data_IF_726563028542
#
_entry.id   IF_726563028542
#
_cell.length_a   1.000
_cell.length_b   1.000
_cell.length_c   1.000
_cell.angle_alpha   90.00
_cell.angle_beta   90.00
_cell.angle_gamma   90.00
#
_symmetry.space_group_name_H-M   'P 1'
#
loop_
_entity.id
_entity.type
_entity.pdbx_description
1 polymer ?
#
# COMPACT_ATOMS: atom_id res chain seq x y z
N UNK A 1 23.08 4.58 9.48
CA UNK A 1 22.52 5.79 9.85
C UNK A 1 21.25 5.23 10.42
N UNK A 2 20.26 5.36 11.31
CA UNK A 2 19.24 4.87 11.61
C UNK A 2 18.08 4.60 10.57
N UNK A 3 17.87 3.05 10.65
CA UNK A 3 16.39 2.97 10.08
C UNK A 3 15.22 3.91 10.00
N UNK A 4 14.91 4.35 11.06
CA UNK A 4 13.89 5.54 11.52
C UNK A 4 13.98 6.30 11.24
N UNK A 5 15.40 7.09 10.30
CA UNK A 5 14.98 8.26 9.76
C UNK A 5 14.64 8.22 8.16
N UNK A 6 14.85 6.93 7.77
CA UNK A 6 14.26 6.62 6.55
C UNK A 6 12.53 6.82 5.98
N UNK A 7 12.03 6.23 7.67
CA UNK A 7 10.16 6.22 7.23
C UNK A 7 9.43 7.56 7.54
N UNK A 8 10.54 8.24 7.81
CA UNK A 8 9.98 10.12 7.54
C UNK A 8 9.83 10.26 5.84
N UNK A 9 10.63 9.81 4.87
CA UNK A 9 11.19 10.57 3.58
C UNK A 9 9.46 9.34 2.76
N UNK A 10 8.71 8.54 3.57
CA UNK A 10 7.70 8.42 2.53
C UNK A 10 6.66 9.78 2.39
N UNK A 11 5.66 9.32 1.42
CA UNK A 11 4.96 10.31 1.31
C UNK A 11 3.86 9.65 2.12
N UNK A 12 2.42 10.72 3.03
CA UNK A 12 1.38 10.16 3.86
C UNK A 12 1.24 9.13 3.46
N UNK A 13 1.22 8.34 4.64
CA UNK A 13 0.22 6.62 4.37
C UNK A 13 -0.99 7.22 4.74
N UNK A 14 -1.62 7.55 3.08
CA UNK A 14 -2.84 7.51 3.02
C UNK A 14 -3.24 7.02 1.49
N UNK A 15 -4.11 6.07 1.13
CA UNK A 15 -5.26 4.99 2.55
C UNK A 15 -4.17 4.10 3.22
N UNK A 16 -4.54 4.08 4.68
CA UNK A 16 -3.76 3.00 5.55
C UNK A 16 -3.78 1.59 4.77
N UNK A 17 -2.92 0.91 3.79
CA UNK A 17 -3.38 -0.36 3.38
C UNK A 17 -3.21 -1.64 4.56
N UNK A 18 -2.89 -1.22 6.11
CA UNK A 18 -2.79 -2.05 7.29
C UNK A 18 -3.99 -2.40 7.59
N UNK A 19 -5.01 -1.24 7.55
CA UNK A 19 -6.24 -1.34 7.77
C UNK A 19 -7.06 -2.46 6.61
N UNK A 20 -7.09 -2.63 5.34
CA UNK A 20 -7.23 -3.57 4.55
C UNK A 20 -6.58 -4.80 4.96
N UNK A 21 -5.12 -4.92 5.27
CA UNK A 21 -4.96 -6.27 5.84
C UNK A 21 -5.36 -7.04 6.74
N UNK A 22 -5.84 -6.25 8.55
CA UNK A 22 -6.69 -6.40 9.12
C UNK A 22 -8.05 -6.80 8.84
N UNK A 23 -8.84 -6.27 8.29
CA UNK A 23 -10.38 -6.81 7.96
C UNK A 23 -10.10 -7.71 6.81
N UNK A 24 -9.24 -7.96 6.11
CA UNK A 24 -8.76 -9.20 5.96
C UNK A 24 -8.59 -10.08 6.12
N UNK A 25 -7.61 -10.12 7.19
CA UNK A 25 -7.14 -10.89 8.42
C UNK A 25 -7.96 -11.71 8.88
N UNK A 26 -8.94 -10.59 9.59
CA UNK A 26 -10.53 -10.23 10.30
C UNK A 26 -11.53 -11.68 9.37
N UNK A 27 -11.67 -11.58 8.38
CA UNK A 27 -12.36 -12.21 7.70
C UNK A 27 -12.33 -13.36 7.46
N UNK A 28 -10.86 -13.91 7.52
CA UNK A 28 -10.48 -15.41 7.31
C UNK A 28 -10.79 -15.94 8.82
N UNK A 29 -11.92 -17.46 8.63
CA UNK A 29 -12.26 -18.21 9.81
C UNK A 29 -10.98 -18.47 10.11
N UNK A 30 -10.01 -18.78 9.47
CA UNK A 30 -8.15 -19.57 10.22
C UNK A 30 -8.10 -18.76 11.32
N UNK A 31 -8.45 -17.36 11.53
CA UNK A 31 -7.57 -16.74 12.21
C UNK A 31 -8.01 -16.96 14.05
N UNK A 32 -6.94 -17.35 14.75
CA UNK A 32 -7.19 -17.70 16.02
C UNK A 32 -8.08 -16.12 16.77
N UNK A 33 -8.93 -17.13 17.52
CA UNK A 33 -10.37 -16.34 18.14
C UNK A 33 -9.87 -14.90 19.28
N UNK A 34 -8.72 -15.32 19.77
CA UNK A 34 -8.00 -13.83 20.44
C UNK A 34 -7.19 -12.55 19.55
N UNK A 35 -6.52 -13.33 18.13
CA UNK A 35 -6.37 -12.11 17.46
C UNK A 35 -7.14 -11.48 16.60
N UNK A 36 -8.05 -12.21 16.18
CA UNK A 36 -9.38 -11.22 15.96
C UNK A 36 -10.21 -10.32 16.99
N UNK A 37 -9.93 -10.69 18.19
CA UNK A 37 -10.48 -9.65 19.25
C UNK A 37 -9.75 -8.65 19.03
N UNK A 38 -8.48 -8.63 19.27
CA UNK A 38 -7.10 -7.82 18.93
C UNK A 38 -7.09 -6.67 18.16
N UNK A 39 -7.46 -7.86 16.63
CA UNK A 39 -7.34 -6.77 15.33
C UNK A 39 -8.80 -5.92 15.44
N UNK A 40 -10.08 -6.20 15.57
CA UNK A 40 -11.08 -5.58 15.67
C UNK A 40 -11.04 -4.23 16.68
N UNK A 41 -10.32 -4.55 18.04
CA UNK A 41 -10.13 -3.23 18.82
C UNK A 41 -9.13 -2.43 18.03
N UNK A 42 -8.12 -2.79 17.26
CA UNK A 42 -7.16 -2.03 16.03
C UNK A 42 -8.35 -1.34 15.58
N UNK A 43 -8.66 -2.14 14.68
CA UNK A 43 -9.53 -1.76 13.54
C UNK A 43 -10.50 -0.36 14.21
N UNK A 44 -11.22 -0.36 15.18
CA UNK A 44 -12.14 0.22 15.70
C UNK A 44 -11.71 1.43 16.14
N UNK A 45 -10.45 1.67 16.91
CA UNK A 45 -9.56 2.36 17.08
C UNK A 45 -9.20 3.42 15.97
N UNK A 46 -8.77 2.77 15.35
CA UNK A 46 -8.14 3.19 13.65
C UNK A 46 -9.65 4.17 13.55
N UNK A 47 -10.74 3.40 12.92
CA UNK A 47 -11.66 4.11 12.36
C UNK A 47 -12.39 5.05 13.52
N UNK A 48 -11.76 5.19 14.89
CA UNK A 48 -12.52 6.08 15.33
C UNK A 48 -11.63 7.38 14.93
N UNK A 49 -10.03 7.06 15.12
CA UNK A 49 -8.86 8.00 15.03
C UNK A 49 -9.06 8.89 13.42
N UNK A 50 -9.23 7.65 12.07
CA UNK A 50 -9.81 8.39 11.23
C UNK A 50 -11.13 8.94 10.79
N UNK A 51 -11.77 8.50 10.83
CA UNK A 51 -13.44 8.70 10.69
C UNK A 51 -13.87 8.42 9.47
N UNK A 52 -13.94 7.18 9.50
CA UNK A 52 -13.76 6.23 8.13
C UNK A 52 -15.11 5.95 8.15
N UNK A 53 -16.06 6.53 7.71
CA UNK A 53 -17.57 6.10 8.24
C UNK A 53 -17.74 4.91 6.67
N UNK A 54 -17.45 5.81 5.65
CA UNK A 54 -17.80 4.21 4.43
C UNK A 54 -17.28 3.08 4.68
N UNK A 55 -15.64 3.05 4.87
CA UNK A 55 -15.24 1.74 5.15
C UNK A 55 -15.62 1.07 5.86
N UNK A 56 -16.26 1.71 7.39
CA UNK A 56 -16.70 1.29 8.51
C UNK A 56 -18.18 0.19 8.04
N UNK A 57 -18.43 0.95 7.04
CA UNK A 57 -20.12 0.23 6.29
C UNK A 57 -19.16 -0.71 5.75
N UNK A 58 -18.86 -0.98 4.75
CA UNK A 58 -18.25 -1.98 3.67
C UNK A 58 -17.32 -3.24 4.76
N UNK A 59 -17.08 -2.87 5.85
CA UNK A 59 -16.09 -4.07 6.62
C UNK A 59 -17.16 -4.51 7.34
N UNK A 60 -17.99 -3.49 7.92
CA UNK A 60 -19.01 -4.49 9.04
C UNK A 60 -20.37 -5.38 7.61
N UNK A 61 -20.17 -5.15 6.44
CA UNK A 61 -20.86 -6.14 5.46
C UNK A 61 -20.54 -7.45 5.48
N UNK A 62 -18.75 -6.88 5.01
CA UNK A 62 -17.38 -8.09 4.75
C UNK A 62 -17.96 -8.80 6.09
N UNK A 63 -17.51 -8.20 7.96
CA UNK A 63 -17.45 -9.04 8.78
C UNK A 63 -18.74 -10.02 9.61
N UNK A 64 -19.88 -9.48 8.81
CA UNK A 64 -21.40 -9.68 9.57
C UNK A 64 -20.78 -9.11 11.01
N UNK A 65 -20.64 -8.45 11.37
CA UNK A 65 -20.61 -7.35 12.33
C UNK A 65 -21.98 -6.45 12.63
N UNK A 66 -22.63 -6.20 13.80
CA UNK A 66 -23.46 -5.34 14.02
C UNK A 66 -23.02 -3.96 14.14
N UNK A 67 -23.66 -3.18 13.16
CA UNK A 67 -23.35 -1.72 13.33
C UNK A 67 -23.54 -0.87 13.97
N UNK A 68 -22.96 0.10 14.92
CA UNK A 68 -22.82 0.79 15.34
C UNK A 68 -23.42 1.72 15.49
N UNK A 69 -24.79 2.24 14.94
CA UNK A 69 -25.34 3.60 14.18
C UNK A 69 -25.33 4.58 14.89
N UNK A 70 -24.73 4.55 16.42
CA UNK A 70 -24.17 6.67 16.66
C UNK A 70 -22.74 6.77 16.63
N UNK A 71 -21.99 5.59 16.44
CA UNK A 71 -20.40 5.97 16.08
C UNK A 71 -20.68 6.30 14.43
N UNK A 72 -21.46 5.69 13.52
CA UNK A 72 -21.34 6.11 12.27
C UNK A 72 -22.05 7.40 11.85
N UNK A 73 -23.02 7.48 12.99
CA UNK A 73 -23.67 9.00 12.93
C UNK A 73 -22.68 10.68 13.33
N UNK A 74 -22.21 10.09 14.57
CA UNK A 74 -20.69 11.09 14.87
C UNK A 74 -19.87 11.24 14.10
N UNK A 75 -19.46 10.02 12.82
CA UNK A 75 -18.55 10.17 11.86
C UNK A 75 -19.26 10.70 10.94
N UNK A 76 -20.10 10.64 10.39
CA UNK A 76 -20.66 11.52 9.73
C UNK A 76 -21.00 12.85 9.55
N UNK A 77 -21.16 12.89 10.91
CA UNK A 77 -21.19 14.80 10.81
C UNK A 77 -19.82 15.63 11.03
N UNK A 78 -19.48 14.56 11.63
CA UNK A 78 -17.87 15.59 11.78
C UNK A 78 -16.97 15.22 9.47
N UNK A 79 -17.42 14.26 9.45
CA UNK A 79 -17.09 14.33 7.81
C UNK A 79 -17.82 15.28 6.97
N UNK A 80 -19.43 15.43 7.06
CA UNK A 80 -19.64 16.52 6.30
C UNK A 80 -18.81 18.03 6.71
N UNK A 81 -18.78 18.26 7.91
CA UNK A 81 -18.29 19.27 8.46
C UNK A 81 -17.25 19.72 7.54
N UNK A 82 -15.53 18.71 7.94
CA UNK A 82 -14.81 18.54 7.35
C UNK A 82 -14.79 19.16 5.51
N UNK A 83 -15.62 18.02 4.68
CA UNK A 83 -16.00 18.04 2.96
C UNK A 83 -16.08 19.74 2.80
N UNK A 84 -17.55 20.21 4.00
CA UNK A 84 -17.83 21.76 3.56
C UNK A 84 -17.05 22.50 4.10
N UNK A 85 -15.87 22.40 5.18
CA UNK A 85 -14.91 23.68 5.21
C UNK A 85 -13.52 23.66 3.87
N UNK A 86 -13.53 22.28 3.56
CA UNK A 86 -12.66 21.85 1.68
C UNK A 86 -13.17 22.66 0.99
N UNK A 87 -14.56 22.50 0.85
CA UNK A 87 -15.70 22.82 -0.73
C UNK A 87 -14.99 24.41 -0.26
N UNK A 88 -15.65 24.78 1.12
CA UNK A 88 -15.17 26.51 1.21
C UNK A 88 -13.93 26.97 1.24
N UNK A 89 -12.57 25.84 1.07
CA UNK A 89 -11.52 26.51 1.06
C UNK A 89 -11.12 26.44 -0.29
N UNK A 90 -11.89 25.47 -1.38
CA UNK A 90 -11.39 25.16 -2.86
C UNK A 90 -12.34 26.41 -3.26
N UNK A 91 -13.19 27.15 -3.11
CA UNK A 91 -14.03 28.02 -3.83
C UNK A 91 -13.61 29.51 -3.29
N UNK A 92 -13.12 29.71 -1.96
CA UNK A 92 -12.19 30.61 -1.66
C UNK A 92 -10.86 30.94 -2.68
N UNK A 93 -10.41 29.64 -2.85
CA UNK A 93 -9.24 29.04 -3.61
C UNK A 93 -9.55 29.84 -5.15
N UNK A 94 -10.75 29.22 -5.80
CA UNK A 94 -11.25 29.98 -6.91
C UNK A 94 -11.54 30.82 -7.12
N UNK A 95 -12.02 31.63 -5.95
CA UNK A 95 -12.51 33.02 -6.03
C UNK A 95 -11.51 33.94 -5.99
N UNK A 96 -10.14 34.19 -5.41
CA UNK A 96 -9.23 34.66 -4.57
C UNK A 96 -7.83 34.41 -4.87
N UNK A 97 -7.45 33.34 -5.32
CA UNK A 97 -6.00 32.74 -5.51
C UNK A 97 -5.99 32.12 -6.99
N UNK A 98 -4.85 31.83 -7.63
CA UNK A 98 -4.17 31.43 -8.66
C UNK A 98 -4.55 29.84 -8.75
N UNK A 99 -4.34 28.89 -9.95
CA UNK A 99 -4.22 27.83 -10.72
C UNK A 99 -3.59 26.73 -9.74
N UNK A 100 -2.27 27.01 -8.86
CA UNK A 100 -1.46 26.64 -8.14
C UNK A 100 -2.34 26.02 -6.58
N UNK A 101 -3.26 27.22 -5.89
CA UNK A 101 -3.64 26.87 -4.88
C UNK A 101 -4.93 25.95 -4.54
N UNK A 102 -6.20 26.14 -5.92
CA UNK A 102 -7.22 25.82 -6.44
C UNK A 102 -6.21 24.19 -6.16
N UNK A 103 -5.19 23.95 -7.08
CA UNK A 103 -5.09 21.97 -6.83
C UNK A 103 -4.63 21.69 -5.65
N UNK A 104 -3.50 22.67 -4.93
CA UNK A 104 -3.27 22.00 -3.51
C UNK A 104 -4.96 21.92 -2.65
N UNK A 105 -5.59 22.67 -2.62
CA UNK A 105 -7.08 22.36 -2.18
C UNK A 105 -7.65 21.50 -2.64
N UNK A 106 -7.99 21.45 -3.81
CA UNK A 106 -8.50 20.28 -4.74
C UNK A 106 -7.44 18.47 -3.87
N UNK A 107 -6.56 18.48 -4.01
CA UNK A 107 -5.25 17.69 -3.51
C UNK A 107 -5.68 17.19 -2.01
N UNK A 108 -5.60 18.05 -1.34
CA UNK A 108 -6.14 18.10 0.29
C UNK A 108 -7.41 16.92 0.09
N UNK A 109 -8.37 18.13 -0.25
CA UNK A 109 -9.81 17.25 -0.68
C UNK A 109 -9.65 15.74 -1.11
N UNK A 110 -9.17 15.69 -2.12
CA UNK A 110 -9.09 14.13 -2.72
C UNK A 110 -8.14 13.30 -1.56
N UNK A 111 -7.72 13.19 -0.68
CA UNK A 111 -6.99 12.79 0.49
C UNK A 111 -7.40 13.16 1.58
N UNK A 112 -8.30 13.80 1.75
CA UNK A 112 -9.44 14.02 3.03
C UNK A 112 -10.46 12.63 2.41
N UNK A 113 -11.04 12.61 1.07
CA UNK A 113 -12.12 11.99 0.69
C UNK A 113 -11.23 10.10 0.10
N UNK A 114 -9.91 10.30 0.00
CA UNK A 114 -9.24 8.75 0.09
C UNK A 114 -9.36 8.37 1.57
N UNK A 115 -8.82 9.21 2.74
CA UNK A 115 -8.97 8.62 4.46
C UNK A 115 -10.36 8.48 4.86
N UNK A 116 -11.29 8.82 4.63
CA UNK A 116 -12.58 8.47 4.91
C UNK A 116 -13.27 6.59 4.12
N UNK A 117 -12.24 6.59 2.63
CA UNK A 117 -12.75 5.66 2.29
C UNK A 117 -14.10 5.61 1.48
N UNK A 118 -14.19 7.16 1.04
CA UNK A 118 -15.37 7.16 -0.23
C UNK A 118 -14.95 6.63 -2.00
N UNK A 119 -14.81 5.82 -2.19
CA UNK A 119 -14.31 5.50 -3.64
C UNK A 119 -14.39 6.39 -4.39
N UNK A 120 -15.64 5.94 -5.37
CA UNK A 120 -16.42 6.97 -6.35
C UNK A 120 -16.11 8.40 -6.29
N UNK A 121 -16.63 9.44 -4.65
CA UNK A 121 -16.56 10.82 -5.03
C UNK A 121 -14.69 10.79 -4.67
N UNK A 122 -14.07 9.96 -4.41
CA UNK A 122 -12.33 10.08 -4.19
C UNK A 122 -11.72 9.95 -6.00
N UNK A 123 -12.66 8.97 -6.52
CA UNK A 123 -11.90 8.82 -7.93
C UNK A 123 -12.37 9.93 -9.23
N UNK A 124 -13.68 10.55 -8.81
CA UNK A 124 -14.27 11.76 -9.49
C UNK A 124 -13.50 12.91 -9.20
N UNK A 125 -12.48 13.12 -8.20
CA UNK A 125 -11.94 14.04 -7.63
C UNK A 125 -10.78 13.67 -8.19
N UNK A 126 -10.04 12.53 -8.41
CA UNK A 126 -8.50 12.49 -8.83
C UNK A 126 -9.02 12.76 -10.62
N UNK A 127 -9.86 12.36 -11.26
CA UNK A 127 -10.04 12.68 -12.47
C UNK A 127 -10.04 14.44 -12.70
N UNK A 128 -11.00 14.99 -12.28
CA UNK A 128 -10.51 16.15 -12.22
C UNK A 128 -9.50 16.78 -12.13
N UNK A 129 -8.60 16.57 -11.16
CA UNK A 129 -7.02 17.02 -10.79
C UNK A 129 -6.19 16.27 -12.13
N UNK A 130 -6.49 15.06 -12.63
CA UNK A 130 -5.71 14.53 -13.50
C UNK A 130 -5.87 15.49 -15.12
N UNK A 131 -7.09 16.30 -15.21
CA UNK A 131 -7.19 16.81 -16.67
C UNK A 131 -6.72 18.12 -16.26
N UNK A 132 -7.13 19.02 -14.85
CA UNK A 132 -6.48 20.54 -14.66
C UNK A 132 -4.97 20.24 -14.43
N UNK A 133 -4.58 19.03 -14.19
CA UNK A 133 -2.78 19.05 -13.64
C UNK A 133 -2.03 18.93 -15.37
N UNK A 134 -1.05 20.19 -15.28
CA UNK A 134 -0.28 19.96 -16.63
C UNK A 134 1.08 19.07 -16.21
N UNK A 135 1.92 19.37 -15.13
CA UNK A 135 2.95 18.66 -14.78
C UNK A 135 3.00 16.97 -14.59
N UNK A 136 3.81 16.34 -15.51
CA UNK A 136 3.56 14.70 -14.93
C UNK A 136 4.64 14.49 -14.05
N UNK A 137 4.86 14.75 -13.40
CA UNK A 137 5.07 13.72 -11.96
C UNK A 137 4.08 14.23 -11.09
N UNK A 138 3.19 15.60 -11.05
CA UNK A 138 2.31 15.48 -10.37
C UNK A 138 0.53 14.68 -10.29
N UNK A 139 0.61 14.47 -12.03
CA UNK A 139 -0.11 13.10 -12.29
C UNK A 139 0.44 12.04 -11.90
N UNK A 140 1.51 11.37 -12.07
CA UNK A 140 2.43 10.47 -11.47
C UNK A 140 1.66 10.07 -10.20
N UNK A 141 2.06 11.44 -9.62
CA UNK A 141 1.88 10.94 -7.80
C UNK A 141 -0.05 10.57 -7.27
N UNK A 142 -1.22 11.65 -8.09
CA UNK A 142 -2.12 11.05 -8.47
C UNK A 142 -2.47 9.95 -8.55
N UNK A 143 -2.15 8.93 -9.53
CA UNK A 143 -1.87 8.12 -10.22
C UNK A 143 -1.68 7.21 -9.28
N UNK A 144 -0.32 6.97 -8.39
CA UNK A 144 -0.19 6.60 -7.76
C UNK A 144 -1.06 6.11 -6.30
N UNK A 145 -1.53 7.10 -5.73
CA UNK A 145 -2.39 7.83 -4.93
C UNK A 145 -4.30 6.89 -5.46
N UNK A 146 -4.36 6.93 -6.50
CA UNK A 146 -5.89 5.87 -7.40
C UNK A 146 -5.38 4.35 -7.17
N UNK A 147 -4.24 3.97 -7.14
CA UNK A 147 -3.34 2.54 -7.68
C UNK A 147 -3.38 2.17 -5.75
N UNK A 148 -3.14 3.11 -4.71
CA UNK A 148 -3.52 2.92 -3.37
C UNK A 148 -4.71 2.66 -2.73
N UNK A 149 -6.25 3.05 -3.68
CA UNK A 149 -7.11 2.88 -3.36
C UNK A 149 -7.50 1.59 -3.89
N UNK A 150 -7.08 1.57 -5.37
CA UNK A 150 -7.57 0.41 -5.68
C UNK A 150 -7.23 -0.99 -5.30
N UNK A 151 -5.76 -0.83 -4.33
CA UNK A 151 -5.55 -1.96 -3.42
C UNK A 151 -6.31 -2.47 -2.31
N UNK A 152 -6.54 -0.77 -1.75
CA UNK A 152 -7.32 -1.02 -0.64
C UNK A 152 -8.75 -1.72 -0.84
N UNK A 153 -9.55 -1.23 -1.64
CA UNK A 153 -10.91 -2.05 -1.97
C UNK A 153 -10.49 -3.56 -3.45
N UNK A 154 -9.52 -4.03 -3.32
CA UNK A 154 -9.04 -5.10 -3.84
C UNK A 154 -9.31 -4.96 -5.87
N UNK A 155 -9.84 -4.07 -6.24
CA UNK A 155 -10.43 -3.68 -7.18
C UNK A 155 -8.93 -3.89 -8.38
N UNK A 156 -8.92 -5.26 -9.04
CA UNK A 156 -7.75 -5.83 -9.82
C UNK A 156 -7.83 -5.11 -11.56
N UNK A 157 -8.82 -4.72 -11.56
CA UNK A 157 -9.14 -3.78 -13.18
C UNK A 157 -8.46 -2.44 -13.17
N UNK A 158 -8.96 -1.50 -11.95
CA UNK A 158 -8.78 -0.90 -11.77
C UNK A 158 -6.95 -0.27 -11.49
N UNK A 159 -6.88 -1.05 -10.84
CA UNK A 159 -4.96 -1.30 -10.36
C UNK A 159 -4.66 -1.50 -12.37
N UNK A 160 -4.47 -2.68 -12.61
CA UNK A 160 -3.88 -2.48 -14.22
C UNK A 160 -4.37 -1.35 -15.15
N UNK A 161 -5.31 -0.71 -15.23
CA UNK A 161 -5.40 -0.24 -16.01
C UNK A 161 -4.84 1.71 -15.75
N UNK A 162 -4.35 1.82 -14.12
CA UNK A 162 -3.72 2.63 -14.01
C UNK A 162 -2.17 2.70 -13.88
N UNK A 163 -1.61 1.39 -13.94
CA UNK A 163 -0.64 0.94 -13.82
C UNK A 163 -0.07 1.67 -15.14
N UNK A 164 -0.90 0.94 -16.69
CA UNK A 164 -0.76 0.93 -17.52
C UNK A 164 -0.10 2.61 -18.24
N UNK A 165 -1.28 3.34 -17.64
CA UNK A 165 -1.09 4.91 -17.45
C UNK A 165 -0.13 5.75 -17.03
N UNK A 166 0.31 4.57 -15.42
CA UNK A 166 1.51 5.11 -15.17
C UNK A 166 2.67 5.01 -15.62
N UNK A 167 2.64 3.27 -16.67
CA UNK A 167 4.29 3.49 -17.46
C UNK A 167 4.09 3.98 -18.28
N UNK A 168 2.96 4.73 -19.49
CA UNK A 168 3.04 5.76 -20.52
C UNK A 168 4.12 6.70 -19.85
N UNK A 169 3.06 7.48 -18.90
CA UNK A 169 3.63 8.80 -17.85
C UNK A 169 5.24 8.17 -17.98
N UNK A 170 5.77 7.67 -17.64
CA UNK A 170 7.16 7.48 -17.02
C UNK A 170 8.25 7.28 -18.19
N UNK A 171 7.68 7.04 -19.33
CA UNK A 171 8.28 6.69 -20.84
C UNK A 171 8.77 7.96 -21.15
N UNK A 172 7.13 9.16 -21.09
CA UNK A 172 7.31 10.24 -21.86
C UNK A 172 8.16 11.36 -20.46
N UNK A 173 8.57 10.92 -19.51
CA UNK A 173 9.90 11.71 -19.07
C UNK A 173 9.76 11.48 -17.43
N UNK A 174 9.57 10.21 -16.71
CA UNK A 174 9.53 9.93 -15.00
C UNK A 174 10.70 10.30 -14.67
N UNK A 175 11.15 10.65 -13.82
CA UNK A 175 12.10 10.38 -12.95
C UNK A 175 12.52 9.43 -12.48
N UNK A 176 13.26 8.94 -11.96
CA UNK A 176 13.83 7.55 -11.84
C UNK A 176 13.46 7.29 -10.48
N UNK A 177 13.26 7.85 -9.17
CA UNK A 177 12.40 7.79 -7.64
C UNK A 177 10.68 6.74 -7.94
N UNK A 178 10.48 7.82 -9.08
CA UNK A 178 8.97 7.58 -9.42
C UNK A 178 8.69 6.20 -10.45
N UNK A 179 9.71 5.91 -11.36
CA UNK A 179 10.14 4.48 -11.62
C UNK A 179 9.93 3.27 -10.70
N UNK A 180 11.02 3.44 -9.60
CA UNK A 180 11.39 2.52 -8.62
C UNK A 180 10.27 2.72 -7.51
N UNK A 181 9.27 3.62 -7.56
CA UNK A 181 8.05 3.29 -7.01
C UNK A 181 7.26 2.67 -7.81
N UNK A 182 6.86 2.99 -8.80
CA UNK A 182 5.89 1.77 -9.78
C UNK A 182 6.25 0.35 -10.01
N UNK A 183 7.84 0.16 -10.10
CA UNK A 183 8.68 -1.36 -9.91
C UNK A 183 7.66 -1.81 -9.04
N UNK A 184 7.64 -1.55 -7.65
CA UNK A 184 7.23 -2.26 -6.11
C UNK A 184 5.85 -2.21 -6.00
N UNK A 185 4.49 -1.43 -6.84
CA UNK A 185 3.39 -1.33 -7.30
C UNK A 185 3.25 -2.41 -8.26
N UNK A 186 3.66 -2.28 -9.29
CA UNK A 186 3.83 -3.63 -10.09
C UNK A 186 3.99 -5.08 -9.63
N UNK A 187 5.30 -4.95 -9.10
CA UNK A 187 6.02 -5.97 -8.31
C UNK A 187 4.68 -6.60 -7.05
N UNK A 188 3.91 -5.90 -6.47
CA UNK A 188 2.49 -6.74 -5.37
C UNK A 188 1.57 -6.48 -5.92
N UNK A 189 1.08 -6.30 -7.49
CA UNK A 189 0.25 -6.47 -8.37
C UNK A 189 0.43 -8.11 -8.72
N UNK A 190 1.46 -8.23 -9.39
CA UNK A 190 2.09 -9.33 -10.23
C UNK A 190 2.20 -10.26 -8.82
N UNK A 191 2.66 -10.14 -7.50
CA UNK A 191 2.37 -11.30 -6.69
C UNK A 191 0.76 -11.61 -6.06
N UNK A 192 -0.44 -10.72 -6.73
CA UNK A 192 -1.33 -10.85 -6.48
C UNK A 192 -2.27 -11.48 -7.37
N UNK A 193 -1.54 -11.48 -8.18
CA UNK A 193 -2.52 -12.47 -9.86
C UNK A 193 -1.38 -13.89 -9.80
N UNK A 194 -0.64 -13.96 -8.65
CA UNK A 194 0.16 -15.26 -8.37
C UNK A 194 1.22 -15.47 -9.90
N UNK A 195 1.65 -14.09 -10.21
CA UNK A 195 2.95 -14.30 -11.44
C UNK A 195 4.17 -13.82 -10.36
N UNK A 196 4.37 -14.96 -9.83
CA UNK A 196 5.88 -14.93 -9.11
C UNK A 196 7.33 -14.31 -10.17
N UNK A 197 7.32 -14.52 -11.13
CA UNK A 197 8.58 -14.57 -12.08
C UNK A 197 8.08 -13.12 -12.51
N UNK A 198 7.29 -12.39 -12.53
CA UNK A 198 7.76 -10.68 -12.76
C UNK A 198 7.96 -10.39 -11.54
N UNK A 199 7.11 -10.93 -10.18
CA UNK A 199 7.24 -10.26 -9.07
C UNK A 199 8.28 -9.83 -8.43
N UNK A 200 9.38 -11.23 -8.51
CA UNK A 200 11.03 -11.42 -8.29
C UNK A 200 12.12 -10.30 -8.82
N UNK A 201 11.46 -10.21 -10.62
CA UNK A 201 12.41 -9.51 -11.27
C UNK A 201 12.08 -8.12 -10.29
N UNK A 202 10.86 -7.72 -10.42
CA UNK A 202 10.78 -5.99 -10.04
C UNK A 202 11.18 -5.83 -8.79
N UNK A 203 10.93 -6.77 -7.68
CA UNK A 203 11.07 -6.95 -6.39
C UNK A 203 12.60 -6.82 -6.43
N UNK A 204 13.42 -7.38 -6.68
CA UNK A 204 15.08 -7.20 -6.35
C UNK A 204 15.75 -6.12 -7.30
N UNK A 205 15.03 -5.56 -8.26
CA UNK A 205 15.40 -4.77 -9.03
C UNK A 205 15.08 -2.83 -8.31
N UNK A 206 14.30 -3.41 -7.25
CA UNK A 206 13.49 -2.21 -6.11
C UNK A 206 14.32 -2.42 -5.09
N UNK A 207 14.84 -3.22 -4.61
CA UNK A 207 15.86 -3.64 -3.19
C UNK A 207 16.50 -2.39 -2.95
N UNK A 208 17.71 -2.12 -3.73
CA UNK A 208 18.25 -1.25 -4.05
C UNK A 208 17.95 0.11 -3.81
N UNK A 209 17.03 0.78 -3.73
CA UNK A 209 16.53 1.90 -4.19
C UNK A 209 14.78 2.06 -3.64
N UNK A 210 14.72 1.13 -2.55
CA UNK A 210 13.50 1.25 -1.87
C UNK A 210 13.24 2.80 -1.52
N UNK A 211 12.13 3.54 -2.12
CA UNK A 211 11.72 4.64 -1.33
C UNK A 211 9.89 4.44 -1.06
N UNK A 212 10.08 3.60 -0.80
CA UNK A 212 7.92 3.52 -0.85
C UNK A 212 7.53 2.99 0.58
N UNK A 213 8.06 3.61 1.48
CA UNK A 213 7.53 3.37 3.33
C UNK A 213 6.30 3.56 3.13
N UNK A 214 5.23 3.76 2.06
CA UNK A 214 3.62 3.93 1.88
C UNK A 214 3.16 2.58 1.65
N UNK A 215 3.82 1.31 1.52
CA UNK A 215 2.91 0.53 0.92
C UNK A 215 3.31 -0.20 2.13
N UNK A 216 4.91 -0.56 2.58
CA UNK A 216 5.41 -1.68 3.93
C UNK A 216 6.26 -0.94 4.36
N UNK A 217 6.60 -1.69 5.11
CA UNK A 217 7.93 -1.38 6.11
C UNK A 217 8.93 -2.01 5.35
N UNK A 218 10.09 -1.66 5.47
CA UNK A 218 11.17 -2.33 4.51
C UNK A 218 11.42 -3.62 4.94
N UNK A 219 11.56 -4.28 6.13
CA UNK A 219 11.40 -5.64 6.33
C UNK A 219 10.49 -6.30 5.86
N UNK A 220 9.04 -6.13 5.62
CA UNK A 220 7.90 -6.69 5.17
C UNK A 220 8.43 -6.68 3.80
N UNK A 221 8.95 -6.06 2.60
CA UNK A 221 9.16 -6.04 1.73
C UNK A 221 9.95 -6.75 1.47
N UNK A 222 11.81 -6.56 2.01
CA UNK A 222 12.73 -7.82 1.90
C UNK A 222 12.05 -9.51 2.27
N UNK A 223 11.09 -9.51 3.38
CA UNK A 223 10.30 -10.94 3.16
C UNK A 223 9.70 -10.99 1.89
N UNK A 224 8.74 -10.37 1.42
CA UNK A 224 8.20 -10.99 0.40
C UNK A 224 9.06 -11.12 -1.02
N UNK A 225 10.33 -9.79 -0.84
CA UNK A 225 11.15 -10.07 -2.10
C UNK A 225 11.47 -11.09 -1.90
N UNK A 226 12.20 -12.24 -0.89
CA UNK A 226 12.86 -13.26 -0.36
C UNK A 226 11.89 -15.07 -0.90
N UNK A 227 10.76 -14.18 -0.05
CA UNK A 227 9.88 -15.64 -0.92
C UNK A 227 9.59 -15.66 -1.93
N UNK A 228 9.18 -14.41 -3.01
CA UNK A 228 8.91 -14.54 -4.22
C UNK A 228 9.68 -14.82 -5.10
N UNK A 229 11.44 -14.65 -4.88
CA UNK A 229 12.59 -14.93 -5.21
C UNK A 229 12.51 -16.55 -4.97
N UNK A 230 12.44 -16.96 -4.02
CA UNK A 230 12.97 -18.56 -3.63
C UNK A 230 12.07 -19.37 -4.75
N UNK A 231 10.73 -18.84 -5.19
CA UNK A 231 10.14 -19.54 -5.76
C UNK A 231 9.88 -19.28 -7.37
N UNK A 232 10.42 -18.40 -7.98
CA UNK A 232 10.86 -17.75 -9.27
C UNK A 232 12.14 -18.19 -9.60
N UNK A 233 13.38 -18.38 -9.09
CA UNK A 233 14.40 -17.71 -9.70
C UNK A 233 15.49 -19.61 -9.63
N UNK A 234 15.51 -19.22 -10.63
CA UNK A 234 16.88 -20.96 -10.14
C UNK A 234 17.78 -20.73 -9.15
N UNK A 235 18.72 -22.18 -8.59
CA UNK A 235 19.29 -22.22 -7.97
C UNK A 235 20.75 -21.03 -7.97
N UNK A 236 21.64 -20.67 -8.97
CA UNK A 236 22.33 -20.27 -9.19
C UNK A 236 21.98 -18.54 -9.25
N UNK A 237 21.15 -18.73 -9.74
CA UNK A 237 20.23 -16.65 -9.54
C UNK A 237 20.45 -16.14 -8.25
N UNK A 238 19.39 -17.43 -7.62
CA UNK A 238 19.22 -17.03 -6.29
C UNK A 238 20.59 -16.82 -5.29
N UNK A 239 21.79 -17.49 -5.55
CA UNK A 239 23.05 -17.61 -4.93
C UNK A 239 23.87 -16.02 -5.31
N UNK A 240 23.37 -15.52 -6.05
CA UNK A 240 23.76 -14.71 -6.73
C UNK A 240 23.41 -13.02 -6.41
N UNK A 241 21.55 -13.12 -6.66
CA UNK A 241 21.05 -12.11 -6.44
C UNK A 241 20.38 -11.48 -4.92
N UNK A 242 20.16 -13.00 -4.32
CA UNK A 242 19.94 -12.83 -2.78
C UNK A 242 20.81 -13.15 -2.03
N UNK A 243 21.55 -14.44 -1.58
CA UNK A 243 22.25 -14.74 -0.79
C UNK A 243 23.44 -13.98 -0.82
N UNK A 244 24.02 -13.24 -2.08
CA UNK A 244 25.62 -12.61 -2.00
C UNK A 244 24.87 -11.37 -2.00
N UNK A 245 23.39 -10.40 -2.15
CA UNK A 245 22.69 -9.00 -2.11
C UNK A 245 22.95 -8.45 -1.05
N UNK A 246 23.51 -7.45 -0.67
CA UNK A 246 24.16 -6.91 1.11
C UNK A 246 23.32 -6.56 1.52
N UNK A 247 22.19 -5.64 0.54
CA UNK A 247 21.01 -5.20 1.43
C UNK A 247 20.11 -6.49 1.45
N UNK A 248 19.82 -7.28 1.22
CA UNK A 248 19.10 -8.42 1.72
C UNK A 248 19.40 -8.82 3.10
N UNK A 249 21.05 -9.57 3.16
CA UNK A 249 21.61 -10.02 4.00
C UNK A 249 21.70 -9.09 5.73
N UNK A 250 21.90 -7.71 5.39
CA UNK A 250 22.10 -6.85 6.27
C UNK A 250 20.37 -6.56 6.82
N UNK A 251 19.42 -6.71 6.29
CA UNK A 251 18.03 -7.24 7.27
C UNK A 251 17.92 -8.65 7.50
N UNK A 252 18.17 -9.72 6.39
CA UNK A 252 18.24 -10.93 7.56
C UNK A 252 19.50 -11.55 8.56
N UNK A 253 19.62 -10.69 9.45
CA UNK A 253 20.32 -10.08 10.06
C UNK A 253 19.13 -10.34 11.34
N UNK A 254 18.21 -9.38 10.85
CA UNK A 254 17.66 -8.96 12.24
C UNK A 254 16.08 -10.14 11.81
N UNK A 255 15.58 -11.02 11.21
CA UNK A 255 15.09 -11.87 10.94
C UNK A 255 15.40 -13.18 10.52
N UNK A 256 15.88 -13.86 12.15
CA UNK A 256 16.44 -15.15 11.92
C UNK A 256 16.03 -16.25 10.93
N UNK A 257 14.07 -16.01 11.37
CA UNK A 257 13.53 -17.38 10.73
C UNK A 257 13.48 -17.48 8.84
N UNK A 258 13.63 -15.88 8.26
CA UNK A 258 13.44 -15.66 6.69
C UNK A 258 15.50 -16.36 6.55
N UNK A 259 16.46 -16.19 7.29
CA UNK A 259 17.61 -16.56 7.15
C UNK A 259 18.00 -17.92 6.79
N UNK A 260 17.15 -19.03 8.48
CA UNK A 260 16.95 -20.24 8.29
C UNK A 260 16.32 -20.62 6.94
N UNK A 261 15.17 -20.27 6.37
CA UNK A 261 14.45 -20.97 5.45
C UNK A 261 15.05 -20.66 4.22
N UNK A 262 15.87 -19.52 3.65
CA UNK A 262 16.61 -19.80 2.71
C UNK A 262 17.66 -20.34 2.72
N UNK A 263 18.50 -20.80 3.74
CA UNK A 263 20.05 -21.20 4.07
C UNK A 263 19.41 -22.49 3.70
N UNK A 264 18.39 -23.17 4.72
CA UNK A 264 17.89 -24.29 4.56
C UNK A 264 17.88 -24.69 3.21
N UNK A 265 17.31 -24.31 2.27
CA UNK A 265 17.31 -24.16 0.71
C UNK A 265 18.27 -24.70 0.32
N UNK A 266 19.34 -23.65 0.18
CA UNK A 266 20.78 -23.49 -0.02
C UNK A 266 21.70 -24.67 0.09
N UNK A 267 21.53 -24.92 1.55
CA UNK A 267 22.79 -26.14 1.82
C UNK A 267 21.62 -27.37 2.10
N UNK A 268 20.71 -27.91 1.12
CA UNK A 268 19.88 -28.69 1.34
C UNK A 268 19.81 -29.00 2.73
N UNK A 269 19.43 -28.77 3.63
CA UNK A 269 18.83 -29.40 4.65
C UNK A 269 17.48 -29.55 4.87
N UNK A 270 17.38 -30.23 4.50
CA UNK A 270 15.16 -30.52 4.02
C UNK A 270 14.43 -30.53 5.29
N UNK A 271 15.62 -31.23 6.22
CA UNK A 271 14.50 -31.61 7.83
C UNK A 271 14.17 -30.28 8.67
N UNK A 272 15.40 -28.76 8.34
CA UNK A 272 15.03 -27.98 8.62
C UNK A 272 14.61 -26.86 7.97
N UNK A 273 14.46 -27.08 6.76
CA UNK A 273 13.68 -26.75 5.47
C UNK A 273 11.52 -26.78 5.44
N UNK A 274 11.51 -28.00 6.45
CA UNK A 274 9.94 -28.39 7.05
C UNK A 274 9.52 -27.63 8.12
N UNK A 275 10.69 -27.79 8.88
CA UNK A 275 10.30 -27.14 10.27
C UNK A 275 10.24 -25.50 10.05
N UNK A 276 10.68 -24.36 9.44
CA UNK A 276 10.43 -23.39 9.28
C UNK A 276 9.63 -22.83 8.31
N UNK A 277 9.20 -23.99 7.40
CA UNK A 277 7.87 -23.68 6.70
C UNK A 277 6.72 -23.85 7.38
N UNK A 278 6.64 -24.62 8.44
CA UNK A 278 5.78 -25.07 9.74
C UNK A 278 5.24 -24.12 10.29
N UNK A 279 6.93 -23.25 10.98
CA UNK A 279 6.21 -21.97 11.00
C UNK A 279 5.54 -20.41 10.32
N UNK A 280 5.59 -20.86 9.03
CA UNK A 280 5.18 -19.68 8.23
C UNK A 280 3.68 -20.31 7.49
N UNK A 281 2.84 -21.31 7.50
CA UNK A 281 1.84 -21.99 7.30
C UNK A 281 1.16 -21.56 8.46
#
# INVERSE_FOLDING_TARGET
MPLERLEEEGLEKIPNLKLAQWTFRAGLEKTPGHLRKQLLDKITKCIQDDHMAPYYEVVCKELNLPVDQQILKSMQSVNETKIKELDAKIKDAEENLGDTEIRTAMMEKAHYLSKIGDKDGSLSQFRLILDKSLMPGFRLDTIFHIIRIGFFFGDRDLITKNIEKANNLIEEGGDWDRRNRLKVYRGLYSMSVRDFDAAAKNFLDAVATFTSYELMDYKTFIIYTVMAAMIALKRPDLREKVIRGSEIQEVLHGLPTVREYLMSLFDCRYADFFRSLGYWC
#
